data_IF_067902570751
#
_entry.id   IF_067902570751
#
_cell.length_a   1.000
_cell.length_b   1.000
_cell.length_c   1.000
_cell.angle_alpha   90.00
_cell.angle_beta   90.00
_cell.angle_gamma   90.00
#
_symmetry.space_group_name_H-M   'P 1'
#
loop_
_entity.id
_entity.type
_entity.pdbx_description
1 polymer ?
#
# COMPACT_ATOMS: atom_id res chain seq x y z
N UNK A 1 -34.72 5.74 18.93
CA UNK A 1 -34.28 4.68 17.55
C UNK A 1 -33.91 4.85 16.65
N UNK A 2 -32.67 5.31 16.71
CA UNK A 2 -31.91 5.97 15.18
C UNK A 2 -30.36 5.42 15.11
N UNK A 3 -30.54 4.25 14.52
CA UNK A 3 -29.45 3.31 13.85
C UNK A 3 -28.82 4.28 12.58
N UNK A 4 -27.96 5.42 13.19
CA UNK A 4 -27.00 5.63 12.06
C UNK A 4 -26.38 4.79 11.12
N UNK A 5 -26.73 4.74 9.81
CA UNK A 5 -25.95 3.84 9.21
C UNK A 5 -24.62 4.45 8.61
N UNK A 6 -23.62 3.75 9.50
CA UNK A 6 -22.19 3.83 9.44
C UNK A 6 -21.67 3.46 8.13
N UNK A 7 -21.40 4.16 7.26
CA UNK A 7 -20.49 3.87 6.11
C UNK A 7 -19.31 3.10 6.35
N UNK A 8 -19.08 1.96 6.72
CA UNK A 8 -18.21 0.87 7.08
C UNK A 8 -17.76 0.54 5.73
N UNK A 9 -16.44 1.04 5.59
CA UNK A 9 -15.06 0.53 4.78
C UNK A 9 -15.07 -1.21 5.05
N UNK A 10 -14.61 -1.88 3.81
CA UNK A 10 -14.98 -3.24 3.70
C UNK A 10 -13.46 -3.28 4.54
N UNK A 11 -13.88 -4.44 5.13
CA UNK A 11 -12.07 -5.21 5.82
C UNK A 11 -11.16 -4.93 5.09
N UNK A 12 -11.32 -5.76 4.09
CA UNK A 12 -10.57 -6.02 2.91
C UNK A 12 -9.82 -4.81 2.38
N UNK A 13 -10.76 -3.61 1.90
CA UNK A 13 -9.92 -2.53 1.49
C UNK A 13 -9.17 -1.61 2.53
N UNK A 14 -9.02 -2.00 3.92
CA UNK A 14 -9.03 -1.26 5.18
C UNK A 14 -7.20 -2.12 5.07
N UNK A 15 -7.27 -3.35 5.14
CA UNK A 15 -6.10 -4.38 4.76
C UNK A 15 -5.13 -4.12 3.94
N UNK A 16 -5.85 -4.13 2.75
CA UNK A 16 -4.90 -3.60 1.58
C UNK A 16 -4.11 -2.30 1.92
N UNK A 17 -5.27 -1.30 2.12
CA UNK A 17 -4.14 -0.12 2.54
C UNK A 17 -3.07 -0.10 3.62
N UNK A 18 -3.33 -0.59 4.42
CA UNK A 18 -2.51 -0.95 5.78
C UNK A 18 -1.19 -1.87 5.32
N UNK A 19 -1.39 -2.98 4.38
CA UNK A 19 -0.32 -3.70 3.84
C UNK A 19 0.50 -2.75 2.72
N UNK A 20 -0.07 -2.19 1.66
CA UNK A 20 0.51 -0.95 1.15
C UNK A 20 1.58 0.06 1.85
N UNK A 21 1.09 0.69 3.33
CA UNK A 21 1.59 1.47 3.90
C UNK A 21 2.92 0.80 4.75
N UNK A 22 2.47 -0.18 4.99
CA UNK A 22 3.72 -1.05 5.76
C UNK A 22 4.93 -1.15 4.76
N UNK A 23 4.43 -1.75 3.53
CA UNK A 23 5.49 -1.99 2.32
C UNK A 23 6.46 -0.79 1.65
N UNK A 24 5.89 0.50 2.04
CA UNK A 24 6.25 1.60 1.17
C UNK A 24 7.11 2.04 2.40
N UNK A 25 6.54 2.43 3.80
CA UNK A 25 7.53 2.66 4.85
C UNK A 25 8.78 1.99 4.48
N UNK A 26 8.60 0.13 4.65
CA UNK A 26 10.12 -0.45 4.88
C UNK A 26 10.72 -0.40 3.32
N UNK A 27 9.82 0.11 2.52
CA UNK A 27 10.85 0.47 0.83
C UNK A 27 11.34 1.92 1.27
N UNK A 28 10.79 2.79 1.74
CA UNK A 28 11.67 4.51 1.70
C UNK A 28 12.42 4.01 3.23
N UNK A 29 12.58 3.03 4.16
CA UNK A 29 14.07 2.95 5.18
C UNK A 29 14.86 2.32 4.94
N UNK A 30 14.46 0.97 3.69
CA UNK A 30 15.41 0.72 3.32
C UNK A 30 16.51 1.52 1.70
N UNK A 31 16.18 2.37 1.19
CA UNK A 31 16.93 3.59 0.58
C UNK A 31 17.50 4.13 1.28
N UNK A 32 16.89 4.49 2.43
CA UNK A 32 17.56 5.56 3.42
C UNK A 32 19.07 4.97 4.25
N UNK A 33 18.30 3.62 4.21
CA UNK A 33 19.76 2.66 5.29
C UNK A 33 21.13 3.08 3.96
N UNK A 34 20.68 2.73 3.27
CA UNK A 34 21.64 2.76 2.19
C UNK A 34 22.67 3.94 1.50
N UNK A 35 22.01 5.29 2.19
CA UNK A 35 22.46 6.66 1.33
C UNK A 35 24.43 6.84 1.57
N UNK A 36 24.87 5.95 2.52
CA UNK A 36 26.04 6.16 3.00
C UNK A 36 27.29 4.95 2.79
N UNK A 37 25.98 3.79 1.74
CA UNK A 37 27.16 2.69 1.23
C UNK A 37 28.01 3.09 0.08
N UNK A 38 28.80 2.12 -0.44
CA UNK A 38 29.56 1.97 -1.26
C UNK A 38 28.79 1.74 -2.52
N UNK A 39 28.72 2.14 -4.14
CA UNK A 39 27.71 1.77 -5.13
C UNK A 39 27.60 -0.15 -5.20
N UNK A 40 28.94 -0.40 -5.09
CA UNK A 40 29.10 -2.43 -4.50
C UNK A 40 28.22 -2.80 -3.40
N UNK A 41 28.25 -2.02 -2.25
CA UNK A 41 27.52 -2.61 -0.98
C UNK A 41 25.87 -2.17 -1.36
N UNK A 42 25.62 -1.04 -1.75
CA UNK A 42 24.03 -0.77 -2.39
C UNK A 42 23.26 -1.30 -3.17
N UNK A 43 24.14 -2.20 -3.96
CA UNK A 43 23.24 -3.66 -4.61
C UNK A 43 22.02 -4.29 -4.74
N UNK A 44 22.51 -5.20 -3.68
CA UNK A 44 21.67 -6.24 -3.04
C UNK A 44 20.50 -5.47 -2.45
N UNK A 45 20.78 -4.42 -1.91
CA UNK A 45 19.22 -3.55 -1.33
C UNK A 45 18.42 -2.54 -2.06
N UNK A 46 19.15 -2.36 -2.95
CA UNK A 46 18.63 -1.81 -4.48
C UNK A 46 17.61 -2.36 -5.05
N UNK A 47 18.43 -3.81 -5.00
CA UNK A 47 17.04 -5.33 -5.51
C UNK A 47 16.03 -5.44 -4.67
N UNK A 48 16.12 -6.06 -3.87
CA UNK A 48 15.47 -5.55 -2.55
C UNK A 48 14.45 -4.35 -2.37
N UNK A 49 14.84 -3.22 -2.85
CA UNK A 49 14.02 -2.26 -2.66
C UNK A 49 12.91 -2.25 -3.89
N UNK A 50 13.82 -2.57 -4.74
CA UNK A 50 12.79 -3.06 -6.73
C UNK A 50 11.60 -4.08 -6.03
N UNK A 51 12.15 -4.74 -5.69
CA UNK A 51 10.93 -6.05 -5.60
C UNK A 51 10.08 -5.62 -4.47
N UNK A 52 10.15 -4.85 -3.79
CA UNK A 52 8.85 -4.13 -3.15
C UNK A 52 8.09 -3.30 -3.57
N UNK A 53 8.92 -2.43 -4.15
CA UNK A 53 8.47 -1.57 -4.86
C UNK A 53 7.01 -2.05 -6.14
N UNK A 54 7.80 -3.04 -6.44
CA UNK A 54 6.55 -3.95 -8.01
C UNK A 54 5.53 -4.37 -6.54
N UNK A 55 5.96 -5.27 -6.21
CA UNK A 55 4.69 -5.75 -4.71
C UNK A 55 3.55 -4.20 -4.38
N UNK A 56 3.89 -2.96 -3.98
CA UNK A 56 3.75 -2.09 -3.73
C UNK A 56 2.44 -1.45 -5.40
N UNK A 57 3.04 -1.57 -6.49
CA UNK A 57 2.08 -1.73 -7.83
C UNK A 57 1.47 -2.29 -7.64
N UNK A 58 1.74 -3.81 -7.43
CA UNK A 58 1.01 -4.79 -7.98
C UNK A 58 -0.37 -4.13 -6.75
N UNK A 59 -0.22 -4.43 -5.80
CA UNK A 59 -1.30 -4.02 -4.49
C UNK A 59 -2.17 -2.83 -4.81
N UNK A 60 -0.89 -2.06 -5.33
CA UNK A 60 -2.24 -0.95 -5.39
C UNK A 60 -3.09 -0.99 -7.11
N UNK A 61 -2.91 -1.50 -7.76
CA UNK A 61 -3.64 -2.20 -8.85
C UNK A 61 -4.79 -3.09 -8.09
N UNK A 62 -4.62 -3.99 -7.23
CA UNK A 62 -5.69 -4.85 -6.76
C UNK A 62 -6.36 -3.98 -6.16
N UNK A 63 -6.04 -2.63 -5.34
CA UNK A 63 -6.52 -1.52 -4.71
C UNK A 63 -7.84 -0.68 -5.50
N UNK A 64 -7.41 0.09 -6.43
CA UNK A 64 -7.95 0.19 -7.53
C UNK A 64 -9.18 -0.77 -8.09
N UNK A 65 -9.04 -1.92 -8.12
CA UNK A 65 -9.78 -2.82 -8.92
C UNK A 65 -10.94 -3.17 -7.53
N UNK A 66 -10.43 -3.29 -6.22
CA UNK A 66 -10.98 -4.06 -5.85
C UNK A 66 -12.27 -2.43 -5.28
N UNK A 67 -11.35 -1.11 -5.29
CA UNK A 67 -12.84 0.33 -5.55
C UNK A 67 -13.73 0.43 -6.63
N UNK A 68 -13.51 -0.81 -7.59
CA UNK A 68 -14.55 -1.05 -9.03
C UNK A 68 -15.42 -2.20 -8.54
N UNK A 69 -14.85 -2.97 -8.21
CA UNK A 69 -16.08 -3.87 -7.66
C UNK A 69 -16.51 -3.89 -5.89
N UNK A 70 -16.17 -3.08 -5.24
CA UNK A 70 -17.12 -2.70 -4.31
C UNK A 70 -17.11 -1.35 -4.53
N UNK A 71 -18.19 -1.03 -4.86
CA UNK A 71 -19.27 0.46 -4.81
C UNK A 71 -19.04 0.46 -3.36
N UNK A 72 -18.45 1.86 -3.57
CA UNK A 72 -18.54 2.25 -2.14
C UNK A 72 -20.04 3.06 -2.18
N UNK A 73 -20.93 2.86 -0.76
CA UNK A 73 -21.93 3.62 -0.67
C UNK A 73 -22.15 4.89 -1.11
N UNK A 74 -22.90 5.40 -2.53
CA UNK A 74 -22.88 6.41 -3.05
C UNK A 74 -23.25 7.52 -1.92
N UNK A 75 -22.79 8.55 -1.51
CA UNK A 75 -23.10 9.53 -0.90
C UNK A 75 -24.50 9.98 -1.32
N UNK A 76 -25.15 9.83 -0.67
CA UNK A 76 -26.53 10.71 -0.77
C UNK A 76 -25.83 12.03 -1.05
N UNK A 77 -26.88 12.28 -2.21
CA UNK A 77 -26.49 13.75 -2.19
C UNK A 77 -27.58 14.85 -1.64
#
# INVERSE_FOLDING_TARGET
MGNANIRKYSKGAIALHWIIAALVIANIGLAEFTEDMTREARGPFMDVHKSFGICVLFLTFLRIGWRWTHKTPRAAR
#
